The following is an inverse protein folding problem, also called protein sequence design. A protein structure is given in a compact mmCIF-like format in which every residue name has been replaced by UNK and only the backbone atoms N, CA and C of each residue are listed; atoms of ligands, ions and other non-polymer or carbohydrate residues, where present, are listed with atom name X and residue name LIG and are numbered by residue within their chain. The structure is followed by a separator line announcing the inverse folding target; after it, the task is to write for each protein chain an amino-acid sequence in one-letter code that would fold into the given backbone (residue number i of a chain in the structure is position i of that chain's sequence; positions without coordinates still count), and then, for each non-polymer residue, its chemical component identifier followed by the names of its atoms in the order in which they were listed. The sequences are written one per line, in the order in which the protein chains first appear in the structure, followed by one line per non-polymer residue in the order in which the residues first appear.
data_IF_705667369514
#
_entry.id   IF_705667369514
#
_cell.length_a   1.000
_cell.length_b   1.000
_cell.length_c   1.000
_cell.angle_alpha   90.00
_cell.angle_beta   90.00
_cell.angle_gamma   90.00
#
_symmetry.space_group_name_H-M   'P 1'
#
loop_
_entity.id
_entity.type
_entity.pdbx_description
1 polymer ?
#
# COMPACT_ATOMS: atom_id res chain seq x y z
N UNK A 1 3.77 -7.59 -15.66
CA UNK A 1 4.93 -7.76 -15.11
C UNK A 1 5.00 -8.80 -14.53
N UNK A 2 4.21 -9.54 -13.55
CA UNK A 2 4.29 -10.64 -12.92
C UNK A 2 4.75 -11.90 -13.61
N UNK A 3 3.30 -12.37 -14.63
CA UNK A 3 3.33 -12.95 -15.58
C UNK A 3 4.93 -13.15 -16.81
N UNK A 4 5.25 -11.81 -16.84
CA UNK A 4 6.48 -11.90 -17.58
C UNK A 4 7.86 -12.00 -16.95
N UNK A 5 7.83 -11.70 -15.69
CA UNK A 5 8.94 -12.22 -14.82
C UNK A 5 8.65 -13.72 -14.18
N UNK A 6 7.71 -14.45 -14.49
CA UNK A 6 7.77 -15.86 -13.98
C UNK A 6 7.63 -16.68 -15.61
N UNK A 7 7.27 -16.46 -16.32
CA UNK A 7 7.52 -16.76 -18.01
C UNK A 7 8.61 -18.03 -18.35
N UNK A 8 9.63 -18.03 -17.78
CA UNK A 8 10.81 -18.81 -18.09
C UNK A 8 11.47 -19.25 -16.94
N UNK A 9 10.63 -19.03 -15.37
CA UNK A 9 11.27 -18.92 -13.92
C UNK A 9 10.37 -20.28 -13.45
N UNK A 10 10.85 -21.62 -13.43
CA UNK A 10 10.33 -22.37 -12.92
C UNK A 10 9.72 -22.27 -11.27
N UNK A 11 10.74 -21.81 -10.77
CA UNK A 11 10.84 -21.12 -9.52
C UNK A 11 11.47 -19.52 -9.16
N UNK A 12 10.34 -19.11 -8.12
CA UNK A 12 10.79 -17.33 -7.92
C UNK A 12 10.42 -17.76 -6.31
N UNK A 13 11.27 -16.61 -5.53
CA UNK A 13 10.97 -16.44 -4.38
C UNK A 13 10.53 -15.34 -3.92
N UNK A 14 9.55 -15.41 -3.40
CA UNK A 14 8.61 -14.22 -2.70
C UNK A 14 9.49 -14.23 -1.58
N UNK A 15 9.79 -12.76 -1.30
CA UNK A 15 10.62 -12.05 -0.53
C UNK A 15 9.33 -11.20 0.46
N UNK A 16 9.52 -10.98 1.59
CA UNK A 16 8.79 -10.15 2.41
C UNK A 16 10.53 -9.90 3.86
N UNK A 17 9.86 -8.86 4.69
CA UNK A 17 10.73 -8.16 5.56
C UNK A 17 9.73 -8.34 6.78
N UNK A 18 10.58 -8.61 8.75
CA UNK A 18 10.27 -8.40 9.10
C UNK A 18 10.41 -6.77 9.79
N UNK A 19 9.19 -6.26 9.88
CA UNK A 19 9.60 -4.38 10.39
C UNK A 19 10.39 -3.52 9.70
N UNK A 20 10.09 -3.70 8.43
CA UNK A 20 11.19 -3.15 7.31
C UNK A 20 11.61 -2.04 7.87
N UNK A 21 10.71 -1.23 7.99
CA UNK A 21 10.91 0.41 7.93
C UNK A 21 11.19 1.01 9.71
N UNK A 22 11.44 -0.70 10.34
CA UNK A 22 11.85 -0.46 11.35
C UNK A 22 13.32 -0.53 11.75
N UNK A 23 13.83 -1.28 10.58
CA UNK A 23 15.22 -1.95 10.58
C UNK A 23 16.19 -1.12 9.69
N UNK A 24 15.56 0.22 9.00
CA UNK A 24 16.32 0.66 8.13
C UNK A 24 17.85 1.73 9.44
N UNK A 25 18.95 1.47 8.42
CA UNK A 25 20.11 1.67 8.50
C UNK A 25 20.35 3.06 8.10
N UNK A 26 20.94 3.97 8.80
CA UNK A 26 21.69 5.30 8.35
C UNK A 26 22.39 5.02 6.66
N UNK A 27 22.35 4.17 6.84
CA UNK A 27 23.96 3.33 5.01
C UNK A 27 22.50 3.46 3.95
N UNK A 28 21.36 2.38 4.55
CA UNK A 28 20.56 2.13 3.68
C UNK A 28 19.48 3.92 3.44
N UNK A 29 19.25 4.12 4.02
CA UNK A 29 18.51 6.02 3.89
C UNK A 29 19.66 6.67 3.30
N UNK A 30 20.69 6.64 2.97
CA UNK A 30 21.93 7.70 2.35
C UNK A 30 21.98 6.60 1.06
N UNK A 31 21.85 5.54 0.74
CA UNK A 31 21.32 4.68 -0.33
C UNK A 31 20.42 5.60 -1.33
N UNK A 32 19.02 5.27 -1.05
CA UNK A 32 17.94 5.51 -1.51
C UNK A 32 17.96 7.25 -1.53
N UNK A 33 18.50 7.49 -0.91
CA UNK A 33 18.46 9.43 -1.09
C UNK A 33 19.43 9.63 -2.48
N UNK A 34 20.54 8.62 -2.23
CA UNK A 34 22.04 9.46 -3.35
C UNK A 34 20.72 8.14 -4.92
N UNK A 35 20.17 7.44 -4.82
CA UNK A 35 19.29 7.10 -6.14
C UNK A 35 18.17 8.17 -6.51
N UNK A 36 17.92 8.46 -5.47
CA UNK A 36 16.27 9.84 -5.93
C UNK A 36 17.19 10.74 -6.26
N UNK A 37 18.08 11.53 -5.88
CA UNK A 37 18.73 12.71 -6.35
C UNK A 37 19.00 12.25 -7.51
N UNK A 38 19.56 11.15 -8.00
CA UNK A 38 19.87 10.93 -9.35
C UNK A 38 18.83 10.56 -10.45
N UNK A 39 17.51 10.22 -10.01
CA UNK A 39 16.69 10.50 -10.74
C UNK A 39 16.09 11.90 -11.07
N UNK A 40 16.33 12.84 -10.56
CA UNK A 40 15.87 14.43 -10.80
C UNK A 40 17.28 15.17 -11.61
N UNK A 41 16.36 16.41 -11.98
CA UNK A 41 17.20 17.05 -13.10
C UNK A 41 18.15 18.11 -12.18
N UNK A 42 19.43 18.40 -11.88
CA UNK A 42 20.42 18.77 -11.16
C UNK A 42 19.84 20.21 -10.73
N UNK A 43 18.69 21.11 -11.21
CA UNK A 43 18.80 22.49 -10.62
C UNK A 43 17.37 21.85 -9.56
N UNK A 44 17.09 21.03 -9.55
CA UNK A 44 15.90 20.68 -8.25
C UNK A 44 16.21 19.59 -7.16
N UNK A 45 17.67 18.82 -7.57
CA UNK A 45 18.12 18.54 -6.53
C UNK A 45 18.55 18.70 -4.88
N UNK A 46 19.10 20.25 -4.62
CA UNK A 46 19.17 20.64 -3.41
C UNK A 46 17.50 20.51 -2.47
N UNK A 47 16.53 21.50 -3.57
CA UNK A 47 15.03 21.00 -2.95
C UNK A 47 14.81 19.76 -2.83
N UNK A 48 14.91 18.72 -3.12
CA UNK A 48 14.39 17.52 -2.89
C UNK A 48 15.66 17.10 -1.95
N UNK A 49 16.73 17.06 -1.73
CA UNK A 49 17.50 16.72 -0.86
C UNK A 49 17.45 17.21 0.89
N UNK A 50 17.04 18.54 0.71
CA UNK A 50 15.96 19.16 1.84
C UNK A 50 15.02 18.54 2.30
N UNK A 51 13.94 17.95 1.10
CA UNK A 51 12.99 17.85 1.49
C UNK A 51 12.51 15.99 1.90
N UNK A 52 13.53 15.18 1.72
CA UNK A 52 14.53 14.09 2.07
C UNK A 52 14.62 14.08 3.33
N UNK A 53 15.64 15.17 3.73
CA UNK A 53 15.86 14.86 4.70
C UNK A 53 14.98 15.06 6.12
N UNK A 54 13.89 16.15 6.22
CA UNK A 54 12.89 15.67 6.89
C UNK A 54 12.30 14.81 6.89
N UNK A 55 12.07 13.84 6.11
CA UNK A 55 11.68 12.13 6.24
C UNK A 55 12.80 11.31 7.32
N UNK A 56 14.01 11.81 7.82
CA UNK A 56 14.77 11.10 8.42
C UNK A 56 14.44 12.10 9.72
N UNK A 57 14.93 10.88 11.06
CA UNK A 57 14.86 11.82 12.17
C UNK A 57 14.00 12.65 12.64
N UNK A 58 11.97 12.16 12.30
CA UNK A 58 11.24 12.90 13.06
C UNK A 58 11.23 12.45 14.33
N UNK A 59 10.82 14.12 14.97
CA UNK A 59 9.93 13.88 16.25
C UNK A 59 8.50 13.71 16.43
N UNK A 60 8.11 13.08 17.29
CA UNK A 60 6.59 12.63 17.06
C UNK A 60 6.36 12.86 18.68
N UNK A 61 4.86 12.85 19.20
CA UNK A 61 4.35 12.82 20.14
C UNK A 61 3.31 11.45 20.04
N UNK A 62 2.84 10.69 20.98
CA UNK A 62 1.54 9.95 20.94
C UNK A 62 0.85 10.49 21.98
N UNK A 63 -0.73 10.54 21.51
CA UNK A 63 -2.41 10.76 22.14
C UNK A 63 -1.59 10.86 23.90
N UNK A 64 -0.91 9.82 24.06
CA UNK A 64 -0.70 9.88 25.60
C UNK A 64 0.39 10.72 26.21
N UNK A 65 0.84 11.92 25.28
CA UNK A 65 1.91 12.48 25.51
C UNK A 65 3.73 11.94 25.49
N UNK A 66 3.63 10.79 25.62
CA UNK A 66 5.20 10.26 25.32
C UNK A 66 6.00 10.79 23.77
N UNK A 67 6.80 11.26 24.27
CA UNK A 67 7.51 11.54 23.23
C UNK A 67 8.58 10.65 22.33
N UNK A 68 9.08 10.37 20.82
CA UNK A 68 9.99 9.06 20.09
C UNK A 68 10.74 10.13 19.27
N UNK A 69 11.59 9.84 18.52
CA UNK A 69 12.80 10.05 18.14
C UNK A 69 12.33 8.56 16.50
N UNK A 70 12.58 8.90 15.41
CA UNK A 70 12.73 7.93 14.47
C UNK A 70 13.87 7.29 14.20
N UNK A 71 14.31 8.14 14.15
CA UNK A 71 16.30 8.17 13.51
C UNK A 71 16.06 7.22 12.21
N UNK A 72 17.01 6.43 12.38
CA UNK A 72 16.79 5.61 10.65
C UNK A 72 15.88 5.38 9.88
N UNK A 73 14.78 5.01 11.00
CA UNK A 73 13.32 4.26 10.72
C UNK A 73 12.41 5.16 10.10
N UNK A 74 11.87 4.43 9.30
CA UNK A 74 10.49 5.13 8.19
C UNK A 74 9.23 5.06 9.15
N UNK A 75 8.58 6.53 8.66
CA UNK A 75 7.32 6.24 9.31
C UNK A 75 6.53 5.74 8.31
N UNK A 76 5.90 4.65 8.37
CA UNK A 76 5.49 3.98 7.67
C UNK A 76 3.86 4.70 6.56
N UNK A 77 3.69 6.09 7.25
CA UNK A 77 2.94 6.77 6.57
C UNK A 77 3.52 7.91 5.89
N UNK A 78 4.59 7.73 5.40
CA UNK A 78 5.44 8.61 4.64
C UNK A 78 5.36 8.54 3.15
N UNK A 79 5.69 9.72 2.47
CA UNK A 79 5.12 9.46 1.07
C UNK A 79 6.51 8.40 0.15
N UNK A 80 7.58 8.93 1.12
CA UNK A 80 8.42 7.50 0.77
C UNK A 80 8.52 6.28 0.81
N UNK A 81 7.62 5.39 1.95
CA UNK A 81 7.44 4.03 2.30
C UNK A 81 7.67 3.62 1.07
N UNK A 82 6.75 3.30 -0.42
CA UNK A 82 6.60 2.66 -1.37
C UNK A 82 7.84 2.46 -1.95
N UNK A 83 8.14 3.94 -2.11
CA UNK A 83 9.29 4.22 -3.55
C UNK A 83 10.61 3.62 -2.81
N UNK A 84 11.28 4.48 -1.37
CA UNK A 84 12.29 4.15 -0.73
C UNK A 84 12.09 2.38 -0.09
N UNK A 85 11.36 1.89 0.16
CA UNK A 85 11.35 0.59 0.65
C UNK A 85 11.91 -0.41 -0.67
N UNK A 86 11.20 -0.07 -2.11
CA UNK A 86 11.67 -0.66 -3.08
C UNK A 86 12.72 -0.67 -3.27
N UNK A 87 13.39 0.66 -3.45
CA UNK A 87 14.58 0.78 -3.79
C UNK A 87 15.91 -0.05 -2.85
N UNK A 88 15.83 0.34 -1.56
CA UNK A 88 16.25 -1.13 -0.58
C UNK A 88 16.15 -2.66 -0.99
N UNK A 89 15.09 -3.10 -1.10
CA UNK A 89 14.80 -4.24 -1.53
C UNK A 89 15.22 -4.43 -2.97
N UNK A 90 15.00 -3.36 -3.82
CA UNK A 90 16.19 -3.82 -4.74
C UNK A 90 17.39 -3.99 -5.23
N UNK A 91 17.58 -3.46 -3.84
CA UNK A 91 19.37 -3.22 -3.41
C UNK A 91 19.84 -4.81 -2.63
N UNK A 92 19.08 -4.69 -1.97
CA UNK A 92 19.26 -6.24 -1.35
C UNK A 92 19.43 -7.50 -2.35
N UNK A 93 18.36 -7.56 -3.57
CA UNK A 93 18.24 -8.76 -4.60
C UNK A 93 19.47 -8.18 -5.31
N UNK A 94 19.98 -7.35 -6.02
CA UNK A 94 21.16 -7.01 -6.65
C UNK A 94 22.80 -7.25 -5.83
N UNK A 95 22.31 -6.71 -4.25
CA UNK A 95 23.87 -7.46 -3.47
C UNK A 95 23.85 -9.38 -3.31
N UNK A 96 22.19 -9.44 -3.47
CA UNK A 96 22.70 -11.05 -3.25
C UNK A 96 23.29 -11.47 -4.94
N UNK A 97 22.50 -11.35 -5.73
CA UNK A 97 22.75 -11.12 -6.79
C UNK A 97 24.35 -11.58 -7.32
N UNK A 98 25.11 -10.52 -6.60
CA UNK A 98 26.34 -9.94 -7.17
C UNK A 98 27.58 -11.00 -6.40
N UNK A 99 26.90 -11.47 -4.99
CA UNK A 99 27.68 -12.32 -3.68
C UNK A 99 27.35 -14.32 -4.40
N UNK A 100 26.09 -14.03 -5.99
CA UNK A 100 26.62 -14.97 -6.63
C UNK A 100 27.80 -15.31 -7.67
N UNK A 101 28.52 -14.40 -7.55
CA UNK A 101 29.28 -13.90 -9.03
C UNK A 101 29.07 -13.44 -10.42
N UNK A 102 28.05 -13.03 -10.19
CA UNK A 102 27.23 -12.46 -11.50
C UNK A 102 28.09 -11.10 -11.39
N UNK A 103 28.04 -10.33 -12.88
CA UNK A 103 28.78 -9.27 -13.34
C UNK A 103 27.27 -8.06 -12.98
N UNK A 104 28.19 -6.75 -12.70
CA UNK A 104 27.00 -5.68 -11.95
C UNK A 104 25.57 -5.51 -13.01
N UNK A 105 26.18 -5.80 -14.63
CA UNK A 105 25.03 -5.21 -15.30
C UNK A 105 24.17 -6.78 -15.27
N UNK A 106 24.37 -7.94 -15.52
CA UNK A 106 23.80 -9.43 -15.01
C UNK A 106 22.75 -9.58 -13.96
N UNK A 107 23.38 -8.83 -12.66
CA UNK A 107 22.84 -8.52 -11.57
C UNK A 107 21.88 -8.08 -11.47
N UNK A 108 21.98 -6.53 -12.05
CA UNK A 108 21.18 -5.85 -12.28
C UNK A 108 19.46 -6.00 -12.78
N UNK A 109 20.02 -6.88 -14.47
CA UNK A 109 18.91 -7.01 -14.97
C UNK A 109 18.33 -8.33 -14.70
N UNK A 110 18.75 -8.58 -13.74
CA UNK A 110 17.69 -9.94 -13.01
C UNK A 110 17.42 -10.04 -12.00
N UNK A 111 17.28 -8.24 -11.22
CA UNK A 111 16.30 -7.93 -10.30
C UNK A 111 14.87 -8.15 -10.64
N UNK A 112 13.88 -8.64 -10.06
CA UNK A 112 12.62 -8.81 -9.93
C UNK A 112 11.94 -7.74 -9.55
N UNK A 113 10.34 -8.21 -9.64
CA UNK A 113 9.51 -7.09 -9.38
C UNK A 113 9.68 -6.41 -7.75
N UNK A 114 9.65 -5.42 -7.21
CA UNK A 114 9.65 -4.89 -6.22
C UNK A 114 8.91 -3.70 -6.29
N UNK A 115 7.73 -3.92 -4.91
CA UNK A 115 7.00 -3.01 -4.19
C UNK A 115 6.76 -2.52 -2.58
N UNK A 116 7.58 -1.50 -1.96
CA UNK A 116 8.14 -1.72 -0.66
C UNK A 116 8.43 -2.92 -0.21
N UNK A 117 8.41 -3.66 0.33
CA UNK A 117 9.00 -4.54 1.29
C UNK A 117 8.46 -5.87 0.19
N UNK A 118 7.43 -6.40 -0.52
CA UNK A 118 6.88 -7.13 -1.12
C UNK A 118 8.05 -7.10 -2.42
N UNK A 119 8.19 -8.61 -2.37
CA UNK A 119 9.43 -8.87 -3.55
C UNK A 119 9.13 -10.68 -4.45
N UNK A 120 9.23 -10.30 -5.52
CA UNK A 120 9.97 -11.52 -6.10
C UNK A 120 11.36 -11.92 -6.84
N UNK A 121 11.93 -12.62 -6.92
CA UNK A 121 13.28 -12.95 -7.14
C UNK A 121 13.69 -14.15 -7.61
N UNK A 122 14.73 -14.13 -8.55
CA UNK A 122 14.83 -15.75 -8.52
C UNK A 122 15.59 -16.53 -7.34
N UNK A 123 15.83 -17.33 -7.00
CA UNK A 123 15.84 -17.93 -5.77
C UNK A 123 17.30 -18.00 -5.50
N UNK A 124 18.41 -17.46 -4.58
CA UNK A 124 19.47 -17.31 -4.62
C UNK A 124 19.81 -17.56 -2.92
N UNK A 125 21.19 -18.36 -2.58
CA UNK A 125 21.48 -18.93 -1.46
C UNK A 125 21.61 -17.51 -0.39
N UNK A 126 22.24 -16.74 -1.42
CA UNK A 126 23.34 -15.38 -0.54
C UNK A 126 22.00 -15.02 -0.33
N UNK A 127 20.81 -14.74 -0.42
CA UNK A 127 19.44 -13.47 0.08
C UNK A 127 19.91 -13.48 1.37
N UNK A 128 19.72 -14.39 1.96
CA UNK A 128 19.28 -14.67 3.55
C UNK A 128 20.56 -14.08 4.80
N UNK A 129 21.90 -14.33 4.25
CA UNK A 129 23.33 -13.80 4.84
C UNK A 129 23.42 -12.56 4.11
N UNK A 130 23.00 -11.81 2.92
CA UNK A 130 22.74 -10.28 2.45
C UNK A 130 22.08 -9.33 2.98
N UNK A 131 20.55 -10.11 3.27
CA UNK A 131 19.95 -9.16 4.17
C UNK A 131 20.20 -8.62 5.05
N UNK A 132 20.80 -9.84 6.33
CA UNK A 132 21.37 -9.89 7.77
C UNK A 132 22.97 -9.01 7.73
N UNK A 133 23.81 -8.79 6.66
CA UNK A 133 24.78 -8.12 6.77
C UNK A 133 24.06 -6.64 6.79
N UNK A 134 22.83 -6.16 6.04
CA UNK A 134 22.27 -5.17 5.66
C UNK A 134 21.30 -4.39 7.32
N UNK A 135 21.02 -5.91 8.28
CA UNK A 135 20.10 -5.66 9.34
C UNK A 135 19.06 -5.56 9.20
N UNK A 136 18.35 -6.36 7.85
CA UNK A 136 17.15 -6.59 7.40
C UNK A 136 16.89 -8.15 7.74
N UNK A 137 15.64 -7.93 8.69
CA UNK A 137 14.88 -9.55 8.68
C UNK A 137 14.14 -10.33 7.47
N UNK A 138 14.53 -10.69 6.44
CA UNK A 138 14.36 -11.45 5.21
C UNK A 138 13.25 -12.38 5.62
N UNK A 139 12.31 -12.58 5.14
CA UNK A 139 11.91 -14.04 4.94
C UNK A 139 11.27 -14.15 3.38
N UNK A 140 11.77 -15.42 3.20
CA UNK A 140 11.53 -16.14 1.77
C UNK A 140 11.01 -17.16 1.51
N UNK A 141 10.06 -17.50 0.82
CA UNK A 141 9.37 -18.52 0.46
C UNK A 141 9.84 -18.64 -1.38
N UNK A 142 10.19 -20.27 -1.40
CA UNK A 142 10.72 -20.45 -2.82
C UNK A 142 9.12 -20.85 -3.49
N UNK A 143 8.59 -21.00 -4.59
CA UNK A 143 7.26 -20.95 -5.21
C UNK A 143 7.58 -21.37 -6.43
N UNK A 144 6.79 -22.56 -6.89
CA UNK A 144 6.61 -22.68 -8.50
C UNK A 144 5.66 -22.02 -9.15
N UNK A 145 6.07 -21.42 -10.16
CA UNK A 145 5.56 -20.97 -10.86
C UNK A 145 4.39 -21.70 -12.01
N UNK A 146 4.07 -22.49 -12.07
CA UNK A 146 2.82 -23.62 -12.65
C UNK A 146 1.52 -24.08 -11.64
N UNK A 147 1.88 -23.13 -10.16
CA UNK A 147 0.88 -23.42 -9.28
C UNK A 147 0.57 -21.83 -8.93
N UNK A 148 1.09 -21.36 -7.92
CA UNK A 148 0.65 -19.84 -8.04
C UNK A 148 1.64 -18.69 -7.38
N UNK A 149 1.58 -18.09 -7.35
CA UNK A 149 2.87 -16.87 -6.79
C UNK A 149 1.94 -16.26 -5.66
N UNK A 150 2.59 -15.20 -4.87
CA UNK A 150 1.83 -13.96 -4.09
C UNK A 150 2.62 -13.11 -4.67
N UNK A 151 1.85 -11.74 -4.27
CA UNK A 151 2.85 -10.10 -5.05
C UNK A 151 1.54 -8.87 -4.36
N UNK A 152 2.20 -8.36 -3.41
CA UNK A 152 1.25 -7.23 -3.55
C UNK A 152 -0.44 -7.66 -2.81
N UNK A 153 -0.04 -8.54 -1.91
CA UNK A 153 -1.77 -8.77 -2.24
C UNK A 153 -2.43 -9.44 -2.52
N UNK A 154 -1.84 -9.96 -4.29
CA UNK A 154 -2.77 -11.06 -4.89
C UNK A 154 -2.37 -12.20 -4.69
N UNK A 155 -2.86 -13.34 -5.83
CA UNK A 155 -2.55 -14.66 -5.64
C UNK A 155 -2.79 -14.40 -7.36
N UNK A 156 -1.47 -14.97 -7.83
CA UNK A 156 -0.89 -14.72 -9.47
C UNK A 156 -1.48 -16.73 -9.92
N UNK A 157 -2.06 -16.74 -10.68
CA UNK A 157 -2.64 -18.36 -10.85
C UNK A 157 -1.68 -19.00 -11.69
N UNK A 158 -0.97 -19.79 -11.90
CA UNK A 158 0.15 -20.05 -12.93
C UNK A 158 1.04 -19.29 -13.29
N UNK A 159 1.36 -18.39 -12.85
CA UNK A 159 1.84 -17.31 -13.56
C UNK A 159 3.03 -17.45 -14.35
N UNK A 160 3.42 -18.72 -14.70
CA UNK A 160 4.25 -18.81 -15.93
C UNK A 160 3.45 -19.21 -17.13
N UNK A 161 1.76 -19.35 -17.45
CA UNK A 161 1.48 -19.44 -18.44
C UNK A 161 0.48 -18.18 -18.53
N UNK A 162 0.22 -18.06 -17.34
CA UNK A 162 -1.26 -17.06 -17.26
C UNK A 162 -1.34 -15.86 -16.85
N UNK A 163 -1.85 -14.62 -17.20
CA UNK A 163 -1.75 -13.41 -16.48
C UNK A 163 -2.81 -13.21 -15.58
N UNK A 164 -3.39 -14.25 -14.68
CA UNK A 164 -4.38 -14.27 -13.91
C UNK A 164 -4.18 -14.33 -12.91
N UNK A 165 -5.08 -13.55 -11.85
CA UNK A 165 -4.88 -12.91 -10.47
C UNK A 165 -6.23 -12.72 -9.87
N UNK A 166 -6.15 -13.33 -8.16
CA UNK A 166 -7.12 -13.31 -7.44
C UNK A 166 -6.96 -12.36 -6.24
N UNK A 167 -7.82 -11.77 -5.37
CA UNK A 167 -7.12 -11.22 -4.25
C UNK A 167 -6.84 -12.65 -3.28
N UNK A 168 -6.07 -11.93 -2.43
CA UNK A 168 -5.67 -13.30 -0.98
C UNK A 168 -7.08 -13.45 -0.14
N UNK A 169 -7.55 -14.49 -0.54
CA UNK A 169 -8.56 -15.25 -0.28
C UNK A 169 -8.58 -14.75 1.67
N UNK A 170 -7.59 -15.06 2.60
CA UNK A 170 -7.32 -14.76 3.46
C UNK A 170 -7.03 -13.32 4.47
N UNK A 171 -6.63 -12.38 3.51
CA UNK A 171 -6.68 -11.11 3.51
C UNK A 171 -8.03 -10.32 3.48
N UNK A 172 -8.18 -10.49 2.37
CA UNK A 172 -9.52 -10.25 2.01
C UNK A 172 -10.95 -10.40 2.51
N UNK A 173 -11.16 -11.89 3.09
CA UNK A 173 -12.53 -12.17 4.14
C UNK A 173 -12.02 -11.43 5.24
N UNK A 174 -11.00 -11.85 6.15
CA UNK A 174 -10.28 -10.85 7.16
C UNK A 174 -10.76 -9.38 7.39
N UNK A 175 -10.49 -8.85 5.88
CA UNK A 175 -10.92 -7.77 6.48
C UNK A 175 -12.13 -6.88 5.71
N UNK A 176 -12.70 -7.67 4.72
CA UNK A 176 -14.51 -7.26 4.33
C UNK A 176 -15.40 -6.55 5.28
N UNK A 177 -14.94 -7.70 6.68
CA UNK A 177 -16.28 -7.32 7.79
C UNK A 177 -15.68 -5.88 8.34
N UNK A 178 -14.35 -5.51 8.98
CA UNK A 178 -13.79 -4.59 9.31
C UNK A 178 -14.33 -3.04 8.57
N UNK A 179 -14.92 -2.50 9.11
CA UNK A 179 -14.42 -0.91 8.87
C UNK A 179 -14.77 0.09 10.23
N UNK A 180 -13.72 0.98 9.95
CA UNK A 180 -13.48 1.92 10.79
C UNK A 180 -14.92 3.03 11.46
N UNK A 181 -15.59 3.49 9.80
CA UNK A 181 -16.64 3.71 9.89
C UNK A 181 -17.73 3.57 8.99
N UNK A 182 -18.75 3.43 9.48
CA UNK A 182 -20.13 2.48 9.08
C UNK A 182 -20.47 2.94 7.50
N UNK A 183 -20.39 4.11 7.30
CA UNK A 183 -20.32 5.09 6.07
C UNK A 183 -19.59 4.57 5.19
N UNK A 184 -18.78 3.82 5.23
CA UNK A 184 -17.51 3.36 4.13
C UNK A 184 -17.63 1.85 3.68
N UNK A 185 -18.37 1.13 5.00
CA UNK A 185 -18.37 -0.40 4.52
C UNK A 185 -19.22 -0.35 3.21
N UNK A 186 -19.94 0.08 2.74
CA UNK A 186 -20.62 0.05 1.71
C UNK A 186 -19.33 0.11 0.38
N UNK A 187 -18.82 1.17 0.18
CA UNK A 187 -17.75 1.59 -0.61
C UNK A 187 -16.77 0.53 -0.40
N UNK A 188 -16.44 0.05 0.28
CA UNK A 188 -15.03 -0.78 0.68
C UNK A 188 -15.74 -2.18 0.06
N UNK A 189 -16.91 -2.44 0.30
CA UNK A 189 -17.60 -3.66 -0.55
C UNK A 189 -17.76 -3.84 -2.34
N UNK A 190 -18.06 -2.57 -2.35
CA UNK A 190 -18.12 -2.22 -3.45
C UNK A 190 -17.11 -2.43 -4.14
N UNK A 191 -16.06 -1.59 -3.92
CA UNK A 191 -14.44 -1.57 -4.33
C UNK A 191 -13.70 -3.09 -4.81
N UNK A 192 -14.14 -3.96 -3.56
CA UNK A 192 -13.71 -4.92 -3.70
C UNK A 192 -14.72 -5.84 -5.04
N UNK A 193 -15.85 -5.48 -5.53
CA UNK A 193 -16.81 -6.21 -6.36
C UNK A 193 -16.42 -5.52 -7.95
N UNK A 194 -15.44 -4.57 -7.60
CA UNK A 194 -15.31 -3.55 -8.99
C UNK A 194 -13.98 -4.16 -9.51
N UNK A 195 -13.18 -4.04 -8.70
CA UNK A 195 -11.16 -5.25 -8.66
C UNK A 195 -11.51 -6.08 -9.30
N UNK A 196 -12.17 -7.36 -8.77
CA UNK A 196 -12.49 -8.76 -8.69
C UNK A 196 -13.65 -9.54 -8.71
N UNK A 197 -14.46 -9.28 -9.59
CA UNK A 197 -15.94 -9.52 -9.62
C UNK A 197 -16.13 -10.58 -9.60
N UNK A 198 -15.39 -11.65 -10.37
CA UNK A 198 -15.09 -13.16 -10.79
C UNK A 198 -14.55 -14.22 -9.60
N UNK A 199 -13.71 -13.76 -8.39
CA UNK A 199 -12.83 -14.36 -7.75
C UNK A 199 -13.34 -14.95 -6.88
N UNK A 200 -13.53 -16.55 -6.83
CA UNK A 200 -14.09 -17.26 -6.09
C UNK A 200 -14.33 -17.08 -4.49
N UNK A 201 -14.89 -17.38 -3.52
CA UNK A 201 -15.24 -17.02 -2.35
C UNK A 201 -15.26 -15.63 -2.07
N UNK A 202 -14.40 -14.72 -2.25
CA UNK A 202 -14.43 -13.47 -2.12
C UNK A 202 -15.40 -12.85 -2.93
N UNK A 203 -15.87 -12.97 -4.28
CA UNK A 203 -16.81 -11.99 -4.44
C UNK A 203 -17.77 -12.42 -3.77
N UNK A 204 -18.43 -14.16 -4.01
CA UNK A 204 -19.06 -14.45 -3.06
C UNK A 204 -19.81 -13.89 -2.19
N UNK A 205 -18.50 -13.88 -1.33
CA UNK A 205 -18.79 -13.70 0.13
C UNK A 205 -18.91 -11.49 0.56
N UNK A 206 -18.58 -10.74 0.03
CA UNK A 206 -18.72 -9.67 -1.06
C UNK A 206 -20.09 -9.14 -0.97
N UNK A 207 -20.29 -9.84 -2.07
CA UNK A 207 -21.85 -9.75 -2.69
C UNK A 207 -22.76 -10.41 -1.76
N UNK A 208 -22.36 -11.66 -0.94
CA UNK A 208 -23.63 -11.76 0.49
C UNK A 208 -23.36 -10.20 1.44
N UNK A 209 -22.35 -9.85 1.99
CA UNK A 209 -22.14 -8.55 2.79
C UNK A 209 -23.21 -7.71 2.02
N UNK A 210 -23.07 -7.45 1.24
CA UNK A 210 -23.77 -6.34 -0.06
C UNK A 210 -25.37 -6.46 0.53
N UNK A 211 -25.85 -7.59 -0.27
CA UNK A 211 -27.38 -8.53 0.18
C UNK A 211 -27.54 -8.12 1.35
N UNK A 212 -27.01 -8.66 2.34
CA UNK A 212 -27.53 -8.54 3.67
C UNK A 212 -27.08 -7.56 4.23
N UNK A 213 -26.51 -6.30 3.84
CA UNK A 213 -27.29 -4.98 4.54
C UNK A 213 -27.51 -4.12 3.62
N UNK A 214 -28.06 -3.91 2.49
CA UNK A 214 -28.65 -3.97 1.66
C UNK A 214 -27.87 -2.51 0.90
N UNK A 215 -26.44 -2.66 0.48
CA UNK A 215 -26.38 -1.73 -0.41
C UNK A 215 -26.54 -1.60 -1.39
N UNK A 216 -26.26 -0.23 -1.62
CA UNK A 216 -26.63 -0.16 -3.02
C UNK A 216 -25.23 -0.36 -4.11
N UNK A 217 -25.53 -0.25 -5.76
CA UNK A 217 -24.77 -0.51 -6.57
C UNK A 217 -23.02 0.60 -6.69
N UNK A 218 -23.13 2.06 -6.18
CA UNK A 218 -22.47 3.15 -5.94
C UNK A 218 -20.61 2.12 -5.87
N UNK A 219 -20.24 2.66 -6.80
CA UNK A 219 -18.34 2.00 -6.62
C UNK A 219 -18.33 3.85 -6.92
N UNK A 220 -17.32 3.76 -5.24
CA UNK A 220 -16.54 4.93 -5.28
C UNK A 220 -15.56 5.59 -6.85
N UNK A 221 -15.24 6.47 -6.89
CA UNK A 221 -14.82 6.78 -8.35
C UNK A 221 -13.40 6.70 -8.64
N UNK A 222 -12.89 6.54 -7.27
CA UNK A 222 -11.16 6.40 -6.90
C UNK A 222 -10.96 4.53 -7.56
N UNK A 223 -12.04 3.61 -7.10
CA UNK A 223 -11.64 2.42 -7.91
C UNK A 223 -12.04 2.12 -9.16
N UNK A 224 -12.54 2.93 -9.73
CA UNK A 224 -13.48 3.00 -11.39
C UNK A 224 -11.63 3.21 -12.26
N UNK A 225 -11.33 4.26 -11.43
CA UNK A 225 -10.08 4.86 -12.45
C UNK A 225 -8.55 4.50 -11.88
N UNK A 226 -8.67 3.87 -10.78
CA UNK A 226 -7.05 2.84 -10.64
C UNK A 226 -7.25 1.72 -10.70
N UNK A 227 -8.36 0.83 -10.83
CA UNK A 227 -7.79 -0.41 -10.85
C UNK A 227 -9.00 -0.74 -11.68
N UNK A 228 -9.47 -1.11 -13.22
CA UNK A 228 -10.09 -2.01 -13.42
C UNK A 228 -9.98 -3.50 -13.18
N UNK A 229 -11.04 -4.28 -13.23
CA UNK A 229 -11.09 -5.49 -13.36
C UNK A 229 -9.78 -6.25 -13.51
N UNK A 230 -9.20 -6.69 -12.16
CA UNK A 230 -7.60 -7.79 -12.51
C UNK A 230 -8.21 -8.80 -13.76
N UNK A 231 -7.33 -9.30 -14.54
CA UNK A 231 -7.34 -10.22 -15.73
C UNK A 231 -7.67 -11.44 -14.59
N UNK A 232 -8.94 -12.16 -15.01
CA UNK A 232 -9.56 -13.29 -14.25
C UNK A 232 -10.20 -14.01 -15.37
N UNK A 233 -9.97 -15.19 -15.94
CA UNK A 233 -10.62 -16.12 -16.71
C UNK A 233 -11.71 -17.40 -16.07
N UNK A 234 -12.67 -17.36 -16.19
CA UNK A 234 -13.73 -18.16 -15.48
C UNK A 234 -12.99 -19.87 -15.40
N UNK A 235 -12.16 -20.13 -16.40
CA UNK A 235 -11.67 -21.16 -16.73
C UNK A 235 -10.53 -21.58 -15.99
N UNK A 236 -10.10 -20.33 -15.19
CA UNK A 236 -8.99 -20.45 -14.17
C UNK A 236 -9.92 -21.06 -13.18
N UNK A 237 -10.87 -21.13 -12.47
CA UNK A 237 -12.26 -21.57 -11.21
C UNK A 237 -11.49 -22.55 -10.55
N UNK A 238 -11.19 -23.92 -11.22
CA UNK A 238 -10.86 -25.34 -10.86
C UNK A 238 -9.82 -24.77 -9.76
N UNK A 239 -8.41 -24.26 -10.50
CA UNK A 239 -7.23 -24.11 -9.93
C UNK A 239 -7.48 -23.17 -9.13
N UNK A 240 -8.11 -21.72 -9.25
CA UNK A 240 -8.61 -21.10 -8.25
C UNK A 240 -8.93 -21.24 -6.84
N UNK A 241 -10.33 -22.61 -7.07
CA UNK A 241 -10.58 -23.04 -5.77
C UNK A 241 -9.40 -23.35 -5.04
N UNK A 242 -8.67 -24.52 -6.03
CA UNK A 242 -7.70 -25.25 -5.68
C UNK A 242 -6.88 -24.47 -4.47
N UNK A 243 -6.29 -23.78 -5.24
CA UNK A 243 -5.23 -22.99 -4.64
C UNK A 243 -6.17 -22.00 -3.60
N UNK A 244 -7.17 -21.50 -3.08
CA UNK A 244 -8.16 -21.23 -2.37
C UNK A 244 -7.99 -22.05 -1.42
N UNK A 245 -8.24 -23.27 -1.19
CA UNK A 245 -8.26 -24.16 -0.54
C UNK A 245 -7.16 -24.33 -0.13
N UNK A 246 -6.05 -24.32 -0.08
CA UNK A 246 -4.51 -24.72 -0.04
C UNK A 246 -4.19 -23.14 0.99
N UNK A 247 -4.48 -21.80 0.50
CA UNK A 247 -4.17 -21.14 1.21
C UNK A 247 -4.92 -20.76 2.31
N UNK A 248 -5.86 -21.48 2.54
CA UNK A 248 -7.56 -21.35 3.82
C UNK A 248 -7.09 -22.93 4.67
N UNK A 249 -6.39 -23.63 4.52
CA UNK A 249 -5.74 -24.63 4.99
C UNK A 249 -7.15 -25.72 4.75
N UNK A 250 -8.09 -25.87 3.91
CA UNK A 250 -8.94 -26.79 3.65
C UNK A 250 -8.97 -27.46 2.43
N UNK A 251 -10.74 -27.80 2.17
CA UNK A 251 -10.46 -28.78 0.40
C UNK A 251 -11.30 -27.90 -0.54
N UNK A 252 -11.18 -28.23 -1.81
CA UNK A 252 -11.83 -27.81 -2.69
C UNK A 252 -13.49 -27.70 -2.53
N UNK A 253 -13.76 -28.79 -2.17
CA UNK A 253 -14.83 -29.31 -1.86
C UNK A 253 -15.52 -28.04 -0.28
N UNK A 254 -15.18 -28.22 0.77
CA UNK A 254 -15.11 -27.16 1.71
C UNK A 254 -15.37 -25.47 1.03
N UNK A 255 -14.74 -25.61 0.60
CA UNK A 255 -14.99 -23.99 -0.57
C UNK A 255 -16.21 -23.68 -1.47
N UNK A 256 -16.40 -25.28 -2.11
CA UNK A 256 -17.55 -25.24 -2.83
C UNK A 256 -19.47 -24.70 -1.93
N UNK A 257 -19.05 -25.52 -0.93
CA UNK A 257 -19.80 -25.82 0.49
C UNK A 257 -19.87 -24.36 0.65
N UNK A 258 -19.10 -23.96 1.06
CA UNK A 258 -18.64 -22.22 1.78
C UNK A 258 -19.41 -21.00 0.45
N UNK A 259 -19.27 -21.30 -1.03
CA UNK A 259 -20.08 -20.10 -1.95
C UNK A 259 -20.82 -20.53 -1.92
N UNK A 260 -21.40 -21.92 -2.36
CA UNK A 260 -23.12 -22.37 -1.76
C UNK A 260 -24.06 -21.50 -1.25
N UNK A 261 -23.18 -21.61 0.26
CA UNK A 261 -23.91 -21.15 1.54
C UNK A 261 -24.01 -19.48 1.46
N UNK A 262 -23.02 -18.73 1.08
CA UNK A 262 -22.91 -17.14 0.90
C UNK A 262 -23.63 -16.90 0.20
N UNK A 263 -24.12 -17.52 -1.28
CA UNK A 263 -24.88 -17.27 -2.60
C UNK A 263 -26.66 -17.51 -1.73
N UNK A 264 -27.34 -17.81 -0.76
CA UNK A 264 -27.90 -18.04 -0.05
C UNK A 264 -28.26 -17.45 1.28
N UNK A 265 -26.88 -16.90 1.62
CA UNK A 265 -27.21 -15.95 2.96
C UNK A 265 -28.27 -14.74 2.93
N UNK A 266 -28.78 -14.92 4.40
CA UNK A 266 -29.60 -13.74 4.60
C UNK A 266 -29.49 -12.62 5.43
N UNK A 267 -28.81 -13.00 6.37
CA UNK A 267 -28.39 -13.02 7.78
C UNK A 267 -27.11 -12.24 7.79
N UNK A 268 -27.26 -11.51 9.00
CA UNK A 268 -25.60 -11.80 9.23
C UNK A 268 -25.00 -12.70 10.48
N UNK A 269 -26.03 -13.42 11.28
CA UNK A 269 -25.12 -14.64 11.66
C UNK A 269 -24.91 -15.70 10.66
N UNK A 270 -25.47 -15.71 9.15
CA UNK A 270 -25.07 -16.57 8.00
C UNK A 270 -23.61 -16.23 7.74
N UNK A 271 -23.20 -15.08 7.61
CA UNK A 271 -21.83 -14.37 7.50
C UNK A 271 -20.87 -14.69 8.30
N UNK A 272 -21.38 -14.31 9.50
CA UNK A 272 -20.83 -14.65 10.63
C UNK A 272 -20.23 -16.32 10.58
N UNK A 273 -21.57 -17.26 11.00
CA UNK A 273 -20.77 -18.63 10.79
C UNK A 273 -20.15 -19.14 9.96
N UNK A 274 -20.31 -18.55 8.32
CA UNK A 274 -19.27 -18.69 7.16
C UNK A 274 -17.31 -18.25 7.90
N UNK A 275 -17.57 -17.18 8.14
CA UNK A 275 -16.43 -16.42 8.87
C UNK A 275 -15.91 -17.56 9.79
N UNK A 276 -16.23 -17.67 10.68
CA UNK A 276 -15.71 -18.80 12.46
C UNK A 276 -15.16 -19.95 11.33
N UNK A 277 -15.60 -20.70 10.43
CA UNK A 277 -15.25 -21.97 9.26
C UNK A 277 -13.52 -21.66 8.98
N UNK A 278 -13.57 -20.67 9.29
CA UNK A 278 -11.85 -20.39 8.01
C UNK A 278 -10.84 -19.85 9.42
N UNK A 279 -11.37 -18.91 10.41
CA UNK A 279 -11.04 -18.85 11.54
C UNK A 279 -11.54 -18.69 12.76
N UNK A 280 -11.67 -19.86 12.86
CA UNK A 280 -12.17 -20.21 14.18
C UNK A 280 -11.46 -19.60 15.51
N UNK A 281 -10.09 -19.32 15.45
CA UNK A 281 -9.69 -18.95 16.57
C UNK A 281 -9.51 -17.52 16.63
N UNK A 282 -10.03 -16.32 15.62
CA UNK A 282 -10.29 -15.03 15.49
C UNK A 282 -10.83 -14.36 16.74
N UNK A 283 -11.50 -15.19 17.57
CA UNK A 283 -12.46 -14.74 18.65
C UNK A 283 -11.94 -14.23 19.74
N UNK A 284 -10.65 -14.67 19.95
CA UNK A 284 -9.87 -14.59 21.72
C UNK A 284 -9.05 -13.34 21.39
N UNK A 285 -8.34 -12.43 20.23
CA UNK A 285 -7.90 -11.69 20.11
C UNK A 285 -8.33 -10.27 19.36
N UNK A 286 -9.43 -10.12 18.05
CA UNK A 286 -9.72 -9.09 17.40
C UNK A 286 -10.85 -8.79 17.43
N UNK A 287 -11.91 -9.27 18.58
CA UNK A 287 -13.26 -9.01 19.16
C UNK A 287 -13.45 -8.10 20.19
N UNK A 288 -12.12 -7.86 20.77
CA UNK A 288 -11.91 -6.87 22.28
C UNK A 288 -11.79 -5.37 21.43
N UNK A 289 -11.39 -5.47 19.87
CA UNK A 289 -11.22 -3.83 19.01
C UNK A 289 -12.15 -3.77 18.08
N UNK A 290 -13.21 -4.56 17.57
CA UNK A 290 -13.83 -4.25 16.77
C UNK A 290 -15.38 -3.51 17.32
N UNK A 291 -15.37 -2.87 17.53
CA UNK A 291 -16.54 -1.71 17.89
C UNK A 291 -17.53 -2.09 16.48
N UNK A 292 -19.21 -3.00 17.26
CA UNK A 292 -20.25 -3.25 16.66
C UNK A 292 -20.59 -2.10 16.37
N UNK A 293 -21.08 -1.55 14.85
CA UNK A 293 -21.77 -0.45 14.48
C UNK A 293 -23.15 -0.76 15.82
N UNK A 294 -23.35 0.29 16.34
CA UNK A 294 -23.91 0.45 17.25
C UNK A 294 -25.64 0.11 16.66
N UNK A 295 -26.65 -0.25 17.03
CA UNK A 295 -28.15 -0.40 16.13
C UNK A 295 -28.92 0.83 16.98
N UNK A 296 -27.79 1.78 17.52
CA UNK A 296 -28.99 2.96 17.67
C UNK A 296 -28.25 4.32 16.65
N UNK A 297 -28.98 4.13 16.00
CA UNK A 297 -29.23 4.99 14.94
C UNK A 297 -30.49 6.31 15.30
N UNK A 298 -30.80 6.47 16.12
CA UNK A 298 -32.21 7.34 16.21
C UNK A 298 -31.44 8.70 17.36
N UNK A 299 -30.12 9.08 17.35
CA UNK A 299 -30.18 10.01 17.99
C UNK A 299 -28.51 11.00 17.11
N UNK A 300 -28.93 11.54 15.66
CA UNK A 300 -27.83 12.53 15.27
C UNK A 300 -28.64 13.84 15.57
N UNK A 301 -27.62 13.90 16.80
CA UNK A 301 -27.71 15.68 17.13
C UNK A 301 -27.26 16.05 16.27
N UNK A 302 -28.12 17.25 15.48
CA UNK A 302 -27.43 18.24 14.60
C UNK A 302 -26.40 18.74 15.86
N UNK A 303 -25.20 18.90 15.08
CA UNK A 303 -24.05 19.64 15.55
C UNK A 303 -24.30 20.98 14.51
N UNK A 304 -24.30 22.12 14.46
CA UNK A 304 -25.06 23.25 14.10
C UNK A 304 -23.12 23.34 14.50
N UNK A 305 -23.13 24.03 12.93
CA UNK A 305 -21.64 24.73 13.00
C UNK A 305 -21.42 26.00 14.14
N UNK A 306 -20.63 25.82 14.88
CA UNK A 306 -20.18 26.68 15.90
C UNK A 306 -18.56 27.32 15.35
N UNK A 307 -18.67 28.30 14.75
CA UNK A 307 -17.02 28.82 14.31
C UNK A 307 -16.13 29.45 15.79
N UNK A 308 -15.27 28.74 15.37
CA UNK A 308 -14.26 28.76 17.08
C UNK A 308 -13.52 30.39 17.11
N UNK A 309 -14.40 31.34 16.33
CA UNK A 309 -13.83 32.73 16.89
C UNK A 309 -14.21 33.71 17.91
N UNK A 310 -15.07 33.04 19.10
CA UNK A 310 -15.13 33.92 20.28
C UNK A 310 -15.08 33.18 21.33
N UNK A 311 -13.63 33.22 21.48
CA UNK A 311 -13.02 32.62 23.15
C UNK A 311 -12.51 34.27 24.16
N UNK A 312 -13.19 34.70 24.53
CA UNK A 312 -12.85 36.03 25.20
C UNK A 312 -11.66 35.48 26.24
N UNK A 313 -11.07 37.10 26.51
CA UNK A 313 -9.84 37.06 26.95
C UNK A 313 -11.03 37.52 28.68
N UNK A 314 -10.07 37.06 29.87
CA UNK A 314 -10.35 36.95 30.91
C UNK A 314 -9.45 38.52 31.04
N UNK A 315 -9.96 39.67 32.19
CA UNK A 315 -9.13 40.77 32.53
C UNK A 315 -8.50 40.57 33.57
N UNK A 316 -6.95 40.91 33.12
CA UNK A 316 -6.07 40.72 34.01
C UNK A 316 -4.62 42.10 34.07
N UNK A 317 -4.66 43.14 34.02
CA UNK A 317 -4.16 44.64 34.47
C UNK A 317 -2.77 44.10 34.33
N UNK A 318 -1.59 44.62 33.54
CA UNK A 318 -0.77 45.30 34.10
C UNK A 318 0.67 46.22 33.02
N UNK A 319 0.30 47.18 32.43
CA UNK A 319 1.33 48.46 31.77
C UNK A 319 2.18 47.51 31.06
N UNK A 320 2.56 48.91 29.93
CA UNK A 320 3.52 48.97 29.01
C UNK A 320 4.50 49.70 29.72
N UNK A 321 5.63 49.80 28.81
CA UNK A 321 6.14 50.97 28.17
C UNK A 321 6.03 51.05 26.46
N UNK A 322 5.96 52.19 25.88
CA UNK A 322 6.50 53.35 25.15
C UNK A 322 7.35 52.38 23.55
N UNK A 323 6.46 53.02 22.41
CA UNK A 323 7.27 53.02 21.05
C UNK A 323 8.26 53.75 20.59
N UNK A 324 9.04 53.67 20.03
CA UNK A 324 9.52 54.36 19.13
C UNK A 324 9.20 54.92 17.79
N UNK A 325 9.56 55.81 16.98
CA UNK A 325 8.49 56.40 15.90
C UNK A 325 8.60 55.93 14.47
N UNK A 326 7.57 55.82 13.69
CA UNK A 326 7.57 56.14 11.84
C UNK A 326 8.69 56.96 11.24
N UNK A 327 9.70 56.43 10.39
CA UNK A 327 9.91 57.35 9.36
C UNK A 327 9.52 56.79 7.90
N UNK A 328 9.58 57.84 7.32
CA UNK A 328 8.87 58.10 6.21
C UNK A 328 9.19 57.67 4.61
N UNK A 329 8.28 57.72 3.69
CA UNK A 329 8.07 57.46 2.38
C UNK A 329 8.87 57.86 1.57
N UNK A 330 9.78 57.23 0.63
CA UNK A 330 10.08 57.62 -1.04
C UNK A 330 9.64 56.76 -1.82
N UNK A 331 9.20 58.09 -2.61
CA UNK A 331 8.47 57.55 -3.87
C UNK A 331 9.13 57.42 -5.40
N UNK A 332 8.94 56.25 -5.87
CA UNK A 332 9.26 56.32 -7.13
C UNK A 332 10.22 56.12 -8.15
N UNK A 333 10.22 55.26 -9.41
CA UNK A 333 10.42 55.39 -10.07
C UNK A 333 9.95 54.04 -11.39
N UNK A 334 8.81 54.31 -12.44
CA UNK A 334 8.84 53.69 -13.45
C UNK A 334 10.11 53.35 -14.15
N UNK A 335 10.62 52.39 -14.94
CA UNK A 335 10.94 52.00 -16.04
C UNK A 335 10.25 50.38 -16.94
N UNK A 336 9.95 51.03 -18.40
CA UNK A 336 9.26 50.46 -19.50
C UNK A 336 10.51 49.31 -19.78
N UNK A 337 9.81 47.94 -20.51
CA UNK A 337 9.95 47.74 -21.36
C UNK A 337 11.74 47.06 -21.89
N UNK A 338 11.52 45.82 -22.37
CA UNK A 338 11.88 45.37 -23.80
C UNK A 338 11.49 43.91 -23.76
N UNK A 339 10.77 43.04 -24.62
CA UNK A 339 11.11 41.75 -25.32
C UNK A 339 12.39 41.92 -26.61
N UNK A 340 12.35 40.79 -26.73
CA UNK A 340 13.18 40.29 -28.03
C UNK A 340 12.03 38.97 -28.45
N UNK A 341 11.32 38.81 -29.48
CA UNK A 341 11.31 38.00 -30.40
C UNK A 341 12.55 37.07 -30.63
N UNK A 342 12.29 35.83 -30.71
CA UNK A 342 13.68 34.86 -31.38
C UNK A 342 12.78 34.24 -32.37
N UNK A 343 13.14 33.70 -33.67
CA UNK A 343 12.26 33.17 -34.43
C UNK A 343 12.86 31.44 -34.27
N UNK A 344 11.59 30.61 -35.01
CA UNK A 344 11.64 29.48 -35.27
C UNK A 344 12.88 29.23 -36.17
N UNK A 345 13.70 28.02 -35.93
CA UNK A 345 14.72 27.26 -37.33
C UNK A 345 13.86 25.86 -37.29
N UNK A 346 13.73 25.79 -38.51
CA UNK A 346 13.60 24.51 -39.11
C UNK A 346 14.51 23.64 -38.91
N UNK A 347 14.61 22.21 -38.70
CA UNK A 347 15.87 21.14 -39.08
C UNK A 347 14.91 20.31 -39.91
N UNK A 348 16.08 20.48 -41.00
CA UNK A 348 15.41 19.07 -42.37
C UNK A 348 15.96 17.76 -41.89
N UNK A 349 14.90 17.31 -42.55
CA UNK A 349 15.22 15.58 -42.81
C UNK A 349 16.43 15.17 -43.24
N UNK A 350 16.86 14.07 -42.59
CA UNK A 350 18.11 13.35 -43.65
C UNK A 350 18.06 11.57 -42.93
N UNK A 351 17.50 11.02 -43.86
CA UNK A 351 17.93 9.54 -45.07
C UNK A 351 18.12 8.60 -43.93
#
# INVERSE_FOLDING_TARGET
LIHAFCKDRPLVAETDYSKFDGSLSPFLRELERSVMLKCFAKPHRAELARLLARDHQVKGRTKKGHRYETKASRLSGSQMTTVGNSIVNAFVAYCALRATGLSSSLAFSKIGPKFGDDGLDEPVETFHEVAENLGLGLKMDVRKTDRYVTFCGRVYLAPRHFNHSIFNPKKAIRSLPICMKGSQHADKVNGYLAVDPLTPLVADYASAIKRVNGYGDDVPENYETIAGPYPYDVLSEPLAVEVIAELMNTTSDAIRDCIHHLKRAKTQQDLESLYRVFFPNDEQEELKGVRRVPEDTENVVRHTDQNPRNLEKPAGTVNSPAAPPKSEKRSSAKRNKLRPKTKARAVPDRA
#
